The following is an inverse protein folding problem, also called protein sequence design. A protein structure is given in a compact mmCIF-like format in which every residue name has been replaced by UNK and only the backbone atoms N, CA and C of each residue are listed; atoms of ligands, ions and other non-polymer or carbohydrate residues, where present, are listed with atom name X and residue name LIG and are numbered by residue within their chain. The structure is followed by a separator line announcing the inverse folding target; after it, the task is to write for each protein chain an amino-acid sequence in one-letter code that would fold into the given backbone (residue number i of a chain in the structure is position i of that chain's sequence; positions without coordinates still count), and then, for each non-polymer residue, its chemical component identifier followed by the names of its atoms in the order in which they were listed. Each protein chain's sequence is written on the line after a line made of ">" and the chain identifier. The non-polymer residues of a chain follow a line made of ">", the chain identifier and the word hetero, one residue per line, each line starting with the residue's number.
data_IF_508736747637
#
_entry.id   IF_508736747637
#
_cell.length_a   1.000
_cell.length_b   1.000
_cell.length_c   1.000
_cell.angle_alpha   90.00
_cell.angle_beta   90.00
_cell.angle_gamma   90.00
#
_symmetry.space_group_name_H-M   'P 1'
#
loop_
_entity.id
_entity.type
_entity.pdbx_description
1 polymer ?
#
# COMPACT_ATOMS: atom_id res chain seq x y z
N UNK A 1 9.15 -13.03 8.40
CA UNK A 1 8.35 -13.02 6.50
C UNK A 1 6.89 -13.07 7.33
N UNK A 2 6.06 -11.78 6.64
CA UNK A 2 4.42 -12.34 6.73
C UNK A 2 4.06 -12.60 5.30
N UNK A 3 2.80 -12.81 5.84
CA UNK A 3 2.41 -13.01 4.26
C UNK A 3 0.75 -12.24 4.28
N UNK A 4 0.89 -11.60 3.44
CA UNK A 4 -0.28 -10.30 3.08
C UNK A 4 -1.40 -11.05 2.53
N UNK A 5 -2.47 -11.22 3.10
CA UNK A 5 -3.99 -11.50 2.56
C UNK A 5 -4.86 -10.14 2.70
N UNK A 6 -5.30 -10.05 1.37
CA UNK A 6 -6.04 -9.01 1.00
C UNK A 6 -7.37 -8.76 -0.11
N UNK A 7 -8.21 -7.85 0.16
CA UNK A 7 -9.37 -8.03 -0.21
C UNK A 7 -9.59 -6.40 -1.09
N UNK A 8 -9.80 -5.82 -2.36
CA UNK A 8 -10.16 -4.80 -2.78
C UNK A 8 -11.66 -4.79 -3.26
N UNK A 9 -12.42 -3.77 -3.31
CA UNK A 9 -13.97 -3.84 -3.50
C UNK A 9 -13.69 -2.06 -3.69
N UNK A 10 -15.01 -2.03 -4.91
CA UNK A 10 -15.40 -0.55 -4.98
C UNK A 10 -16.21 0.01 -4.20
N UNK A 11 -16.26 0.74 -3.71
CA UNK A 11 -17.40 1.91 -2.72
C UNK A 11 -17.80 2.58 -3.67
N UNK A 12 -19.63 3.05 -4.02
CA UNK A 12 -19.87 3.32 -4.66
C UNK A 12 -20.64 4.53 -3.95
N UNK A 13 -20.59 4.55 -2.22
CA UNK A 13 -20.84 5.78 -1.48
C UNK A 13 -19.81 5.47 -0.36
N UNK A 14 -18.84 6.35 -0.27
CA UNK A 14 -17.38 6.36 0.81
C UNK A 14 -18.04 6.71 1.92
N UNK A 15 -18.73 7.22 2.32
CA UNK A 15 -19.48 8.22 3.84
C UNK A 15 -20.29 7.30 4.22
N UNK A 16 -20.90 6.71 3.56
CA UNK A 16 -21.60 5.23 4.40
C UNK A 16 -21.01 4.24 4.48
N UNK A 17 -20.52 3.77 4.12
CA UNK A 17 -19.49 2.38 3.81
C UNK A 17 -18.21 3.32 5.40
N UNK A 18 -17.57 4.82 5.27
CA UNK A 18 -17.02 4.75 6.32
C UNK A 18 -17.58 4.86 7.59
N UNK A 19 -19.59 5.10 8.15
CA UNK A 19 -20.12 5.78 9.03
C UNK A 19 -20.22 3.55 9.87
N UNK A 20 -20.17 3.17 8.29
CA UNK A 20 -20.64 1.73 8.82
C UNK A 20 -19.39 1.33 9.45
N UNK A 21 -18.09 0.95 8.95
CA UNK A 21 -16.86 0.89 9.69
C UNK A 21 -17.04 1.79 11.04
N UNK A 22 -16.50 2.83 11.43
CA UNK A 22 -16.41 3.12 12.15
C UNK A 22 -17.75 2.76 13.69
N UNK A 23 -19.09 2.16 12.98
CA UNK A 23 -19.56 2.04 14.15
C UNK A 23 -19.93 0.64 14.32
N UNK A 24 -19.07 0.01 13.29
CA UNK A 24 -18.29 -1.51 14.02
C UNK A 24 -17.25 -1.63 15.17
N UNK A 25 -16.61 -0.50 15.38
CA UNK A 25 -16.17 0.21 16.59
C UNK A 25 -14.08 0.36 15.79
N UNK A 26 -14.42 0.34 14.23
CA UNK A 26 -12.93 0.71 13.77
C UNK A 26 -12.44 2.15 14.23
N UNK A 27 -11.39 2.30 14.43
CA UNK A 27 -10.95 3.22 15.14
C UNK A 27 -9.75 3.54 13.65
N UNK A 28 -9.81 5.34 13.25
CA UNK A 28 -9.16 5.92 12.34
C UNK A 28 -7.72 6.18 12.91
N UNK A 29 -6.77 4.97 11.85
CA UNK A 29 -5.45 5.59 12.28
C UNK A 29 -4.28 6.19 11.71
N UNK A 30 -4.89 6.61 10.46
CA UNK A 30 -4.18 7.41 9.52
C UNK A 30 -5.70 8.26 8.86
N UNK A 31 -5.28 9.45 7.77
CA UNK A 31 -5.75 10.05 7.11
C UNK A 31 -4.64 11.31 6.22
N UNK A 32 -3.65 10.99 5.15
CA UNK A 32 -3.26 11.17 4.22
C UNK A 32 -3.17 11.07 2.97
N UNK A 33 -1.76 11.57 2.76
CA UNK A 33 -1.61 11.07 0.78
C UNK A 33 -0.67 9.74 1.16
N UNK A 34 -0.66 8.88 0.13
CA UNK A 34 -0.12 7.97 -0.26
C UNK A 34 0.65 7.70 -1.41
N UNK A 35 1.82 7.99 -1.68
CA UNK A 35 2.67 7.64 -2.84
C UNK A 35 3.89 6.77 -3.35
N UNK A 36 3.42 5.82 -3.67
CA UNK A 36 4.16 4.12 -4.33
C UNK A 36 4.83 4.62 -5.11
N UNK A 37 6.40 4.21 -5.28
CA UNK A 37 6.71 4.32 -6.53
C UNK A 37 7.44 2.83 -6.68
N UNK A 38 7.35 1.69 -7.67
CA UNK A 38 8.01 1.01 -7.58
C UNK A 38 9.48 0.87 -8.55
N UNK A 39 9.96 -0.03 -8.29
CA UNK A 39 11.81 0.24 -8.62
C UNK A 39 12.04 -1.31 -8.92
N UNK A 40 12.80 -1.33 -10.34
CA UNK A 40 12.94 -3.00 -10.93
C UNK A 40 14.39 -2.53 -11.75
N UNK A 41 15.41 -3.43 -12.64
CA UNK A 41 16.27 -2.81 -13.16
C UNK A 41 15.51 -2.64 -14.60
N UNK A 42 16.44 -2.08 -15.48
CA UNK A 42 15.89 -1.98 -16.69
C UNK A 42 15.11 -3.03 -17.59
N UNK A 43 15.91 -4.11 -17.62
CA UNK A 43 14.97 -5.32 -18.05
C UNK A 43 14.26 -6.08 -17.15
N UNK A 44 13.71 -5.81 -16.27
CA UNK A 44 12.57 -6.19 -15.15
C UNK A 44 12.83 -7.71 -14.70
N UNK A 45 13.56 -7.92 -14.34
CA UNK A 45 13.57 -9.02 -13.50
C UNK A 45 13.13 -9.37 -12.22
N UNK A 46 12.65 -8.50 -11.32
CA UNK A 46 11.51 -8.95 -10.34
C UNK A 46 10.22 -8.93 -11.26
N UNK A 47 9.65 -7.62 -11.70
CA UNK A 47 8.41 -8.22 -12.38
C UNK A 47 8.26 -8.98 -13.06
N UNK A 48 9.54 -10.41 -13.65
CA UNK A 48 9.37 -11.48 -14.34
C UNK A 48 9.27 -12.36 -13.22
N UNK A 49 9.49 -12.15 -12.18
CA UNK A 49 9.06 -13.02 -11.04
C UNK A 49 8.23 -13.00 -10.01
N UNK A 50 7.33 -11.89 -10.46
CA UNK A 50 6.17 -11.45 -9.96
C UNK A 50 6.64 -10.82 -8.33
N UNK A 51 8.09 -10.74 -8.66
CA UNK A 51 8.13 -9.43 -7.62
C UNK A 51 8.17 -8.11 -7.62
N UNK A 52 8.07 -7.28 -6.47
CA UNK A 52 8.15 -5.80 -6.26
C UNK A 52 8.96 -5.36 -5.66
N UNK A 53 9.49 -4.37 -5.69
CA UNK A 53 10.00 -3.62 -4.79
C UNK A 53 9.40 -2.20 -4.88
N UNK A 54 9.30 -1.75 -3.86
CA UNK A 54 8.68 -0.44 -4.01
C UNK A 54 8.69 0.43 -2.21
N UNK A 55 8.58 1.46 -3.18
CA UNK A 55 9.40 2.66 -2.06
C UNK A 55 7.82 3.12 -1.79
N UNK A 56 7.20 3.31 -0.16
CA UNK A 56 5.89 4.26 0.07
C UNK A 56 6.59 5.72 0.38
N UNK A 57 5.91 6.43 -0.01
CA UNK A 57 5.53 7.61 1.23
C UNK A 57 4.53 8.38 1.69
N UNK A 58 4.21 8.34 2.70
CA UNK A 58 2.90 8.55 3.49
C UNK A 58 3.32 9.71 4.13
N UNK A 59 2.21 11.14 3.99
CA UNK A 59 2.27 12.06 4.29
C UNK A 59 0.89 11.98 4.92
N UNK A 60 0.91 11.92 6.76
CA UNK A 60 -0.50 12.49 7.08
C UNK A 60 -1.00 13.94 7.14
N UNK A 61 -2.05 13.99 7.51
CA UNK A 61 -2.62 15.43 7.07
C UNK A 61 -1.80 15.98 8.32
N UNK A 62 -1.25 17.06 8.27
CA UNK A 62 -0.76 17.84 9.40
C UNK A 62 0.65 17.47 10.18
N UNK A 63 1.06 16.50 9.14
CA UNK A 63 1.90 15.48 9.80
C UNK A 63 3.59 15.63 8.63
N UNK A 64 4.53 14.92 9.15
CA UNK A 64 5.67 14.80 8.21
C UNK A 64 5.78 13.42 7.04
N UNK A 65 6.25 13.40 6.19
CA UNK A 65 6.51 12.40 5.24
C UNK A 65 7.22 11.44 5.93
N UNK A 66 6.48 10.00 5.63
CA UNK A 66 7.71 8.71 6.23
C UNK A 66 7.08 7.78 4.82
N UNK A 67 8.55 7.57 5.37
CA UNK A 67 9.13 6.07 3.74
C UNK A 67 9.12 4.77 4.56
N UNK A 68 8.65 3.55 3.78
CA UNK A 68 8.98 2.57 3.93
C UNK A 68 9.52 2.22 2.63
N UNK A 69 10.32 1.00 2.45
CA UNK A 69 10.43 -0.10 1.62
C UNK A 69 10.27 -1.31 2.03
N UNK A 70 9.36 -1.99 0.84
CA UNK A 70 8.72 -3.11 0.72
C UNK A 70 9.63 -3.87 -0.41
N UNK A 71 9.66 -5.79 0.29
CA UNK A 71 9.08 -6.24 -0.96
C UNK A 71 8.58 -6.75 -0.73
N UNK A 72 7.89 -7.40 -2.16
CA UNK A 72 6.58 -7.96 -2.37
C UNK A 72 7.22 -9.62 -2.93
N UNK A 73 6.94 -10.73 -2.39
CA UNK A 73 6.72 -12.16 -3.56
C UNK A 73 5.76 -12.26 -4.21
N UNK A 74 5.59 -13.35 -5.13
CA UNK A 74 4.70 -13.99 -5.93
C UNK A 74 3.49 -13.87 -5.63
N UNK A 75 2.24 -13.37 -6.02
CA UNK A 75 0.94 -13.58 -5.87
C UNK A 75 0.54 -14.84 -6.17
N UNK A 76 -0.64 -15.11 -5.24
CA UNK A 76 -1.14 -16.79 -5.10
C UNK A 76 -2.43 -16.13 -4.31
N UNK A 77 -3.47 -17.09 -5.10
CA UNK A 77 -5.04 -16.43 -4.89
C UNK A 77 -5.60 -18.02 -4.06
N UNK A 78 -6.03 -17.71 -3.40
CA UNK A 78 -6.40 -18.85 -2.17
C UNK A 78 -7.82 -18.58 -1.67
N UNK A 79 -9.29 -19.20 -1.97
CA UNK A 79 -10.29 -18.70 -0.96
C UNK A 79 -11.19 -17.38 -1.25
N UNK A 80 -10.83 -16.99 -2.63
CA UNK A 80 -11.16 -15.38 -2.98
C UNK A 80 -10.45 -14.18 -2.66
N UNK A 81 -9.07 -14.64 -1.93
CA UNK A 81 -8.18 -13.91 -0.95
C UNK A 81 -6.69 -13.84 -2.08
N UNK A 82 -6.07 -12.46 -2.07
CA UNK A 82 -4.99 -12.72 -2.23
C UNK A 82 -4.10 -13.00 -1.94
N UNK A 83 -2.51 -13.19 -1.91
CA UNK A 83 -1.91 -13.92 -0.90
C UNK A 83 -0.29 -13.10 -1.46
N UNK A 84 0.59 -12.78 -0.78
CA UNK A 84 1.88 -12.10 -1.22
C UNK A 84 2.52 -12.73 -0.13
N UNK A 85 3.90 -12.81 0.03
CA UNK A 85 4.87 -13.10 1.19
C UNK A 85 5.09 -11.04 1.31
N UNK A 86 5.40 -10.82 2.10
CA UNK A 86 6.00 -9.42 2.25
C UNK A 86 6.89 -9.21 3.34
N UNK A 87 8.07 -8.29 2.99
CA UNK A 87 8.96 -7.66 3.81
C UNK A 87 9.00 -6.45 4.00
N UNK A 88 8.73 -5.58 4.83
CA UNK A 88 8.61 -4.09 5.15
C UNK A 88 9.78 -3.77 5.92
N UNK A 89 10.32 -2.48 6.23
CA UNK A 89 11.06 -1.42 6.79
C UNK A 89 10.79 0.04 6.35
N UNK A 90 10.65 0.85 7.74
CA UNK A 90 10.74 1.81 7.91
C UNK A 90 12.08 2.63 7.40
N UNK A 91 12.30 3.76 6.47
CA UNK A 91 13.41 4.47 5.94
C UNK A 91 13.58 5.49 7.13
N UNK A 92 14.32 5.76 7.33
CA UNK A 92 15.04 7.53 7.98
C UNK A 92 14.81 8.42 6.93
N UNK A 93 15.34 8.08 5.53
CA UNK A 93 15.59 9.00 4.66
C UNK A 93 15.27 8.26 3.05
N UNK A 94 14.05 8.35 3.03
CA UNK A 94 12.88 8.00 1.82
C UNK A 94 14.16 8.63 0.41
N UNK A 95 14.08 9.99 0.28
CA UNK A 95 14.94 10.54 -0.71
C UNK A 95 16.41 9.92 -0.79
N UNK A 96 17.03 9.79 0.03
CA UNK A 96 18.27 8.93 0.15
C UNK A 96 18.25 7.87 -0.20
N UNK A 97 17.70 6.78 -0.05
CA UNK A 97 17.15 5.54 -0.16
C UNK A 97 17.02 5.48 -1.89
N UNK A 98 16.10 6.56 -2.43
CA UNK A 98 16.01 6.38 -3.79
C UNK A 98 17.13 7.00 -4.38
N UNK A 99 17.87 8.14 -4.07
CA UNK A 99 19.04 7.96 -5.08
C UNK A 99 20.22 6.94 -5.02
N UNK A 100 20.14 6.05 -3.80
CA UNK A 100 21.02 4.75 -3.99
C UNK A 100 20.60 3.87 -5.14
N UNK A 101 19.00 4.16 -4.78
CA UNK A 101 18.50 2.57 -5.45
C UNK A 101 18.97 3.32 -7.23
N UNK A 102 18.49 4.45 -7.45
CA UNK A 102 19.30 4.89 -9.07
C UNK A 102 20.49 4.57 -9.27
N UNK A 103 21.42 5.23 -8.62
CA UNK A 103 22.50 4.54 -8.86
C UNK A 103 23.18 3.42 -8.77
N UNK A 104 22.42 2.35 -8.22
CA UNK A 104 23.05 0.85 -8.22
C UNK A 104 22.18 0.49 -9.55
N UNK A 105 21.40 1.31 -10.29
CA UNK A 105 21.02 0.77 -11.79
C UNK A 105 19.75 1.00 -11.75
N UNK A 106 18.78 0.38 -10.41
CA UNK A 106 16.92 0.50 -10.47
C UNK A 106 16.49 1.50 -11.05
N UNK A 107 15.44 1.79 -11.66
CA UNK A 107 14.38 2.86 -12.40
C UNK A 107 13.28 2.47 -11.61
N UNK A 108 12.49 3.24 -11.85
CA UNK A 108 11.26 3.69 -11.59
C UNK A 108 10.46 3.08 -12.72
N UNK A 109 9.55 2.22 -12.77
CA UNK A 109 8.50 1.57 -13.29
C UNK A 109 7.17 1.68 -13.44
N UNK A 110 6.64 2.33 -12.05
CA UNK A 110 5.77 2.57 -11.38
C UNK A 110 5.21 3.71 -10.86
N UNK A 111 4.68 4.65 -10.87
CA UNK A 111 4.29 5.57 -9.75
C UNK A 111 2.72 5.52 -9.70
N UNK A 112 2.31 5.25 -8.20
CA UNK A 112 0.66 5.26 -7.55
C UNK A 112 0.66 6.59 -6.85
N UNK A 113 -0.07 7.50 -6.98
CA UNK A 113 -0.48 8.43 -5.89
C UNK A 113 -2.36 8.65 -5.79
N UNK A 114 -2.08 8.59 -4.30
CA UNK A 114 -4.02 9.01 -3.57
C UNK A 114 -3.70 9.13 -2.91
N UNK A 115 -5.05 9.60 -2.30
CA UNK A 115 -5.50 10.39 -1.17
C UNK A 115 -6.20 8.69 0.06
N UNK A 116 -5.88 8.78 1.33
CA UNK A 116 -6.02 7.60 1.79
C UNK A 116 -6.69 7.73 2.87
N UNK A 117 -7.65 6.74 3.39
CA UNK A 117 -8.33 6.95 4.91
C UNK A 117 -8.02 5.32 5.26
N UNK A 118 -7.30 5.08 6.54
CA UNK A 118 -7.21 4.08 7.12
C UNK A 118 -7.88 3.81 8.11
N UNK A 119 -8.56 2.84 8.61
CA UNK A 119 -8.85 2.46 10.02
C UNK A 119 -8.10 0.98 10.54
N UNK A 120 -8.06 0.65 11.56
CA UNK A 120 -8.01 -0.48 12.83
C UNK A 120 -9.10 -0.47 12.69
N UNK A 121 -10.18 -2.20 12.71
CA UNK A 121 -10.53 -3.04 13.36
C UNK A 121 -10.11 -4.13 13.90
N UNK A 122 -9.74 -4.83 15.28
CA UNK A 122 -9.35 -6.19 15.46
C UNK A 122 -8.12 -5.92 14.68
N UNK A 123 -7.22 -7.03 14.16
CA UNK A 123 -6.34 -7.61 13.42
C UNK A 123 -6.23 -6.85 12.41
N UNK A 124 -7.48 -6.54 11.57
CA UNK A 124 -7.97 -6.11 10.07
C UNK A 124 -7.28 -4.64 10.13
N UNK A 125 -7.20 -4.27 9.13
CA UNK A 125 -6.41 -3.56 8.37
C UNK A 125 -7.61 -2.91 7.32
N UNK A 126 -8.51 -1.65 7.26
CA UNK A 126 -8.99 -1.19 6.26
C UNK A 126 -8.52 0.20 6.02
N UNK A 127 -8.85 0.11 4.56
CA UNK A 127 -8.27 1.10 3.71
C UNK A 127 -8.95 1.52 2.78
N UNK A 128 -9.63 3.31 2.93
CA UNK A 128 -10.31 3.83 1.64
C UNK A 128 -9.03 4.70 0.72
N UNK A 129 -9.62 4.43 -0.75
CA UNK A 129 -8.15 4.94 -1.37
C UNK A 129 -8.82 5.63 -2.34
N UNK A 130 -8.58 7.11 -2.66
CA UNK A 130 -9.30 7.93 -3.93
C UNK A 130 -8.19 8.19 -4.72
N UNK A 131 -8.67 7.46 -5.77
CA UNK A 131 -7.66 7.80 -6.73
C UNK A 131 -7.76 8.57 -7.62
N UNK A 132 -7.14 9.22 -8.58
CA UNK A 132 -7.44 10.34 -9.38
C UNK A 132 -8.23 9.79 -10.90
N UNK A 133 -9.98 10.10 -10.98
CA UNK A 133 -10.06 9.84 -11.93
C UNK A 133 -11.29 8.10 -12.18
N UNK A 134 -11.03 7.84 -10.84
CA UNK A 134 -11.38 5.94 -10.59
C UNK A 134 -12.71 6.47 -9.25
N UNK A 135 -13.07 4.80 -9.58
CA UNK A 135 -14.04 4.50 -8.38
C UNK A 135 -12.87 4.35 -6.83
N UNK A 136 -13.91 4.82 -5.60
CA UNK A 136 -13.18 4.72 -4.64
C UNK A 136 -13.24 3.25 -4.40
N UNK A 137 -11.93 2.77 -4.07
CA UNK A 137 -11.66 1.72 -3.64
C UNK A 137 -11.63 1.33 -2.07
N UNK A 138 -11.69 0.22 -1.56
CA UNK A 138 -11.57 -0.16 -0.19
C UNK A 138 -10.92 -1.66 -0.20
N UNK A 139 -9.48 -1.43 0.66
CA UNK A 139 -8.52 -2.67 0.85
C UNK A 139 -8.75 -2.99 2.25
N UNK A 140 -9.26 -4.56 2.21
CA UNK A 140 -8.93 -4.75 3.80
C UNK A 140 -7.68 -5.98 3.71
N UNK A 141 -7.03 -5.53 4.75
CA UNK A 141 -5.69 -6.57 5.07
C UNK A 141 -5.84 -7.34 6.55
N UNK A 142 -5.34 -8.37 6.21
CA UNK A 142 -5.66 -9.07 7.96
C UNK A 142 -5.47 -10.20 7.75
N UNK A 143 -5.16 -11.27 8.61
CA UNK A 143 -5.68 -12.61 8.99
C UNK A 143 -6.57 -13.39 8.27
N UNK A 144 -6.45 -14.51 7.87
CA UNK A 144 -7.93 -14.86 7.20
C UNK A 144 -9.14 -15.53 8.90
#
# INVERSE_FOLDING_TARGET
>A
MIEEVELKAVVPDPDVCRAHVERAGAARVLAGRMVDRRWDLAHRPLAARDEVVRVRTVTPVGGAPRAVLDWKGPTTYAGGYKRRAERSTGVEDGAMLETILAAAGFVVTREIERDVVQYALGDATLRFEWYPRMDVLLEVEGPE
#
